data_IF_728117490160
#
_entry.id   IF_728117490160
#
_cell.length_a   1.000
_cell.length_b   1.000
_cell.length_c   1.000
_cell.angle_alpha   90.00
_cell.angle_beta   90.00
_cell.angle_gamma   90.00
#
_symmetry.space_group_name_H-M   'P 1'
#
loop_
_entity.id
_entity.type
_entity.pdbx_description
1 polymer ?
#
# COMPACT_ATOMS: atom_id res chain seq x y z
N UNK A 1 80.34 66.51 43.10
CA UNK A 1 79.95 66.46 41.94
C UNK A 1 79.63 65.31 41.19
N UNK A 2 79.16 64.48 42.47
CA UNK A 2 78.29 63.19 42.86
C UNK A 2 77.18 62.90 42.30
N UNK A 3 76.31 63.42 43.18
CA UNK A 3 75.05 63.86 43.48
C UNK A 3 74.05 64.62 42.02
N UNK A 4 74.57 65.22 41.47
CA UNK A 4 74.02 65.61 40.11
C UNK A 4 73.82 64.43 39.06
N UNK A 5 75.01 63.32 38.65
CA UNK A 5 74.83 62.77 38.05
C UNK A 5 74.23 61.58 37.87
N UNK A 6 73.52 61.20 39.37
CA UNK A 6 73.01 60.46 39.60
C UNK A 6 71.17 60.49 39.52
N UNK A 7 71.42 61.37 39.84
CA UNK A 7 69.99 62.22 39.54
C UNK A 7 69.36 62.47 38.00
N UNK A 8 70.39 62.73 37.10
CA UNK A 8 70.03 62.48 35.68
C UNK A 8 70.04 61.41 34.95
N UNK A 9 71.22 60.44 34.93
CA UNK A 9 70.97 59.37 34.79
C UNK A 9 69.33 58.44 35.18
N UNK A 10 68.72 58.77 36.35
CA UNK A 10 67.84 58.07 37.02
C UNK A 10 66.52 58.64 36.12
N UNK A 11 66.29 60.23 35.51
CA UNK A 11 65.08 60.26 35.06
C UNK A 11 65.28 60.12 33.75
N UNK A 12 66.56 59.42 33.04
CA UNK A 12 66.56 59.13 31.71
C UNK A 12 66.05 57.77 31.39
N UNK A 13 66.74 56.75 32.53
CA UNK A 13 66.14 55.42 32.85
C UNK A 13 64.76 55.33 32.72
N UNK A 14 63.80 56.40 33.66
CA UNK A 14 62.78 56.28 33.94
C UNK A 14 61.97 56.71 32.60
N UNK A 15 61.92 58.06 31.56
CA UNK A 15 61.79 57.97 31.25
C UNK A 15 61.78 57.38 29.61
N UNK A 16 63.36 56.45 28.95
CA UNK A 16 63.46 55.70 28.46
C UNK A 16 62.02 54.34 28.69
N UNK A 17 62.07 53.69 30.13
CA UNK A 17 60.91 53.00 30.12
C UNK A 17 59.52 53.66 30.19
N UNK A 18 59.15 54.61 30.47
CA UNK A 18 58.10 55.29 29.74
C UNK A 18 57.75 54.68 28.40
N UNK A 19 58.78 55.28 27.34
CA UNK A 19 58.16 55.16 26.17
C UNK A 19 58.93 53.84 25.64
N UNK A 20 59.27 52.61 25.96
CA UNK A 20 58.90 51.48 25.92
C UNK A 20 57.72 50.62 25.82
N UNK A 21 57.47 51.17 27.32
CA UNK A 21 55.93 50.22 27.56
C UNK A 21 54.82 51.10 26.66
N UNK A 22 54.90 52.42 26.17
CA UNK A 22 53.68 52.51 25.10
C UNK A 22 53.88 51.98 23.76
N UNK A 23 55.48 51.47 23.28
CA UNK A 23 55.96 50.91 22.16
C UNK A 23 54.77 49.09 22.34
N UNK A 24 55.06 48.59 23.81
CA UNK A 24 55.28 47.19 23.52
C UNK A 24 53.02 47.50 24.27
N UNK A 25 52.36 48.59 24.49
CA UNK A 25 50.93 48.14 24.31
C UNK A 25 50.76 48.00 23.09
N UNK A 26 51.39 49.27 21.88
CA UNK A 26 50.56 49.60 20.47
C UNK A 26 51.16 47.97 19.99
N UNK A 27 52.40 47.06 20.08
CA UNK A 27 52.34 45.69 19.46
C UNK A 27 51.34 44.68 20.15
N UNK A 28 51.28 44.96 21.59
CA UNK A 28 50.17 44.07 22.21
C UNK A 28 48.70 43.89 21.37
N UNK A 29 48.02 45.47 21.61
CA UNK A 29 46.96 45.93 21.07
C UNK A 29 46.94 45.91 19.33
N UNK A 30 48.20 45.69 18.24
CA UNK A 30 47.94 45.24 16.96
C UNK A 30 48.13 43.55 16.86
N UNK A 31 48.70 42.93 17.62
CA UNK A 31 48.86 40.84 17.77
C UNK A 31 47.15 40.96 18.12
N UNK A 32 47.02 41.62 19.37
CA UNK A 32 45.10 41.45 20.01
C UNK A 32 44.33 41.68 18.92
N UNK A 33 44.32 42.79 17.82
CA UNK A 33 43.75 42.61 16.58
C UNK A 33 43.68 41.87 15.69
N UNK A 34 45.39 41.36 14.90
CA UNK A 34 45.28 40.09 14.30
C UNK A 34 44.63 38.81 14.75
N UNK A 35 44.81 38.52 15.92
CA UNK A 35 44.38 37.08 16.84
C UNK A 35 42.41 37.09 16.50
N UNK A 36 42.17 38.87 16.59
CA UNK A 36 40.67 38.66 16.87
C UNK A 36 40.08 39.04 15.32
N UNK A 37 40.95 39.48 14.42
CA UNK A 37 40.59 38.75 13.01
C UNK A 37 40.42 37.55 12.34
N UNK A 38 41.46 37.00 13.04
CA UNK A 38 41.75 35.59 12.56
C UNK A 38 40.73 34.67 13.01
N UNK A 39 40.15 35.04 14.38
CA UNK A 39 38.84 34.49 15.10
C UNK A 39 37.79 34.00 14.61
N UNK A 40 37.21 35.50 14.47
CA UNK A 40 36.07 35.74 13.39
C UNK A 40 36.04 35.97 11.92
N UNK A 41 37.32 35.35 11.43
CA UNK A 41 37.61 34.96 9.92
C UNK A 41 37.18 33.35 10.19
N UNK A 42 37.56 32.21 11.34
CA UNK A 42 37.54 31.16 11.56
C UNK A 42 36.35 30.84 11.80
N UNK A 43 35.56 31.93 12.66
CA UNK A 43 34.12 31.47 12.76
C UNK A 43 33.20 32.03 11.70
N UNK A 44 33.38 32.83 10.93
CA UNK A 44 32.84 32.66 9.34
C UNK A 44 32.71 31.79 8.23
N UNK A 45 33.90 30.97 8.55
CA UNK A 45 34.39 29.85 7.88
C UNK A 45 33.24 28.83 7.99
N UNK A 46 33.47 28.73 9.73
CA UNK A 46 32.83 27.24 10.32
C UNK A 46 31.37 27.92 10.37
N UNK A 47 30.87 29.14 9.71
CA UNK A 47 29.60 29.41 10.20
C UNK A 47 29.09 28.74 8.19
N UNK A 48 29.87 29.32 7.31
CA UNK A 48 29.61 29.05 6.26
C UNK A 48 29.61 27.49 5.62
N UNK A 49 30.38 26.85 6.13
CA UNK A 49 30.49 25.30 5.84
C UNK A 49 29.25 24.11 7.11
N UNK A 50 28.85 25.19 8.42
CA UNK A 50 27.57 24.12 8.38
C UNK A 50 26.39 25.19 7.90
N UNK A 51 25.97 25.97 6.72
CA UNK A 51 25.02 26.40 6.00
C UNK A 51 25.33 25.53 4.94
N UNK A 52 26.15 25.49 4.41
CA UNK A 52 26.42 24.55 2.77
C UNK A 52 26.04 23.01 3.40
N UNK A 53 26.53 22.56 4.84
CA UNK A 53 26.20 21.36 5.10
C UNK A 53 24.82 20.76 5.73
N UNK A 54 24.46 22.01 6.19
CA UNK A 54 22.72 21.99 5.78
C UNK A 54 22.00 21.97 4.75
N UNK A 55 22.34 22.47 3.41
CA UNK A 55 21.58 22.90 2.39
C UNK A 55 21.94 21.16 1.59
N UNK A 56 22.76 21.19 1.61
CA UNK A 56 23.40 19.54 1.21
C UNK A 56 22.82 18.40 1.95
N UNK A 57 22.36 18.25 2.75
CA UNK A 57 21.20 17.31 3.57
C UNK A 57 20.18 17.82 3.12
N UNK A 58 19.66 19.17 3.56
CA UNK A 58 18.03 19.41 2.90
C UNK A 58 17.84 18.81 1.04
N UNK A 59 18.64 18.93 0.41
CA UNK A 59 18.95 18.35 -1.03
C UNK A 59 19.00 16.75 -1.25
N UNK A 60 19.78 16.65 -0.16
CA UNK A 60 19.82 15.01 -0.59
C UNK A 60 18.10 14.32 -0.08
N UNK A 61 17.77 14.60 1.22
CA UNK A 61 16.23 14.74 1.26
C UNK A 61 15.66 14.83 0.46
N UNK A 62 15.29 15.93 -0.33
CA UNK A 62 14.38 16.09 -1.44
C UNK A 62 14.81 15.10 -2.29
N UNK A 63 15.92 14.60 -3.08
CA UNK A 63 16.16 13.58 -3.61
C UNK A 63 15.84 12.03 -3.19
N UNK A 64 16.12 11.80 -1.71
CA UNK A 64 15.25 10.84 -1.53
C UNK A 64 13.89 10.67 -1.81
N UNK A 65 13.11 11.73 -1.08
CA UNK A 65 11.75 11.88 -1.16
C UNK A 65 11.23 11.82 -2.61
N UNK A 66 12.40 12.08 -3.78
CA UNK A 66 11.94 11.50 -4.85
C UNK A 66 11.78 10.22 -5.43
N UNK A 67 12.80 9.40 -4.98
CA UNK A 67 12.83 8.28 -5.06
C UNK A 67 11.66 7.63 -4.15
N UNK A 68 11.27 7.81 -2.86
CA UNK A 68 9.95 7.23 -2.14
C UNK A 68 8.34 7.89 -2.85
N UNK A 69 8.43 8.66 -3.90
CA UNK A 69 7.42 9.03 -4.77
C UNK A 69 7.11 7.79 -6.08
N UNK A 70 8.41 7.96 -6.02
CA UNK A 70 8.77 6.98 -7.30
C UNK A 70 8.61 5.28 -6.69
N UNK A 71 8.81 5.06 -5.64
CA UNK A 71 8.56 3.51 -4.99
C UNK A 71 6.79 3.61 -4.67
N UNK A 72 6.10 4.41 -4.13
CA UNK A 72 5.00 4.60 -3.56
C UNK A 72 4.00 4.52 -5.07
N UNK A 73 4.34 5.23 -6.41
CA UNK A 73 3.85 4.80 -7.47
C UNK A 73 3.67 3.25 -7.81
N UNK A 74 5.14 3.11 -7.78
CA UNK A 74 4.91 1.66 -8.34
C UNK A 74 4.50 0.94 -7.41
N UNK A 75 4.06 1.09 -6.02
CA UNK A 75 2.99 0.29 -5.11
C UNK A 75 2.00 0.24 -5.65
N UNK A 76 1.57 0.46 -6.67
CA UNK A 76 0.26 0.83 -6.72
C UNK A 76 -0.07 -0.13 -8.48
N UNK A 77 0.85 -0.05 -8.78
CA UNK A 77 1.10 -0.79 -10.54
C UNK A 77 1.49 -2.70 -10.04
N UNK A 78 2.45 -2.50 -8.88
CA UNK A 78 2.93 -4.10 -8.44
C UNK A 78 1.76 -4.63 -8.14
N UNK A 79 0.52 -3.66 -7.37
CA UNK A 79 -0.62 -4.49 -6.39
C UNK A 79 -1.56 -4.56 -7.64
N UNK A 80 -1.87 -3.90 -8.55
CA UNK A 80 -2.62 -4.27 -9.77
C UNK A 80 -2.07 -5.46 -10.52
N UNK A 81 -0.92 -5.66 -10.47
CA UNK A 81 -0.26 -6.74 -11.37
C UNK A 81 -0.07 -7.91 -10.70
N UNK A 82 0.12 -7.73 -9.38
CA UNK A 82 -0.10 -9.13 -8.38
C UNK A 82 -1.73 -9.94 -8.32
N UNK A 83 -2.95 -8.79 -8.34
CA UNK A 83 -4.08 -8.83 -8.44
C UNK A 83 -4.56 -9.68 -9.72
N UNK A 84 -4.06 -9.41 -10.86
CA UNK A 84 -3.87 -9.91 -12.05
C UNK A 84 -3.42 -11.30 -12.13
N UNK A 85 -2.49 -11.07 -11.85
CA UNK A 85 -1.63 -12.54 -11.72
C UNK A 85 -2.30 -13.63 -11.01
N UNK A 86 -3.05 -12.94 -10.01
CA UNK A 86 -3.54 -14.10 -9.20
C UNK A 86 -5.00 -14.63 -9.68
N UNK A 87 -5.65 -13.42 -10.31
CA UNK A 87 -6.70 -14.02 -11.09
C UNK A 87 -6.71 -14.82 -12.40
N UNK A 88 -5.52 -14.78 -12.95
CA UNK A 88 -5.01 -15.73 -13.87
C UNK A 88 -4.86 -17.09 -13.61
N UNK A 89 -4.20 -17.22 -12.15
CA UNK A 89 -4.12 -18.35 -11.63
C UNK A 89 -5.47 -18.95 -10.79
N UNK A 90 -6.30 -18.51 -10.71
CA UNK A 90 -7.44 -19.23 -10.53
C UNK A 90 -8.32 -19.37 -11.47
N UNK A 91 -8.15 -18.75 -12.81
CA UNK A 91 -9.05 -19.42 -13.81
C UNK A 91 -8.26 -20.56 -13.93
N UNK A 92 -7.15 -21.05 -13.97
CA UNK A 92 -7.00 -22.17 -14.28
C UNK A 92 -6.51 -23.10 -12.64
N UNK A 93 -6.90 -22.39 -11.89
CA UNK A 93 -6.41 -23.55 -10.22
C UNK A 93 -6.58 -24.53 -10.71
N UNK A 94 -7.82 -25.51 -10.57
CA UNK A 94 -8.59 -26.81 -11.06
C UNK A 94 -7.50 -27.61 -11.43
N UNK A 95 -6.93 -27.04 -12.91
CA UNK A 95 -6.20 -27.98 -13.67
C UNK A 95 -4.51 -28.01 -13.38
N UNK A 96 -4.18 -27.33 -12.06
CA UNK A 96 -3.21 -27.28 -12.15
C UNK A 96 -2.68 -27.48 -10.43
N UNK A 97 -1.17 -28.20 -11.14
CA UNK A 97 -0.53 -28.56 -9.60
C UNK A 97 -0.25 -27.30 -8.93
N UNK A 98 0.44 -27.17 -7.24
CA UNK A 98 0.50 -26.02 -6.53
C UNK A 98 2.04 -25.49 -6.87
N UNK A 99 3.14 -26.61 -7.33
CA UNK A 99 4.11 -26.19 -7.68
C UNK A 99 3.91 -25.41 -9.02
N UNK A 100 3.18 -25.27 -9.87
CA UNK A 100 2.75 -24.50 -11.13
C UNK A 100 2.29 -23.72 -10.98
N UNK A 101 1.57 -23.58 -10.08
CA UNK A 101 0.59 -22.10 -9.46
C UNK A 101 1.13 -21.14 -9.13
N UNK A 102 2.83 -21.54 -8.16
CA UNK A 102 3.71 -20.52 -8.35
C UNK A 102 4.38 -20.30 -9.06
N UNK A 103 4.68 -21.06 -10.11
CA UNK A 103 5.36 -20.52 -11.33
C UNK A 103 4.42 -19.84 -12.42
N UNK A 104 2.69 -20.02 -12.45
CA UNK A 104 2.21 -19.63 -13.22
C UNK A 104 1.92 -17.90 -12.48
N UNK A 105 1.96 -18.15 -11.81
CA UNK A 105 1.58 -16.21 -10.64
C UNK A 105 3.15 -16.05 -10.80
N UNK A 106 4.27 -16.11 -10.51
CA UNK A 106 5.70 -15.35 -11.15
C UNK A 106 5.67 -14.91 -12.38
N UNK A 107 5.02 -15.76 -13.57
CA UNK A 107 5.30 -15.47 -15.25
C UNK A 107 4.23 -14.37 -15.48
N UNK A 108 2.77 -14.63 -14.87
CA UNK A 108 1.80 -13.37 -14.80
C UNK A 108 2.17 -12.16 -14.60
N UNK A 109 2.76 -12.05 -12.82
CA UNK A 109 3.22 -11.25 -12.43
C UNK A 109 4.57 -10.30 -13.26
N UNK A 110 5.36 -11.04 -13.63
CA UNK A 110 6.58 -10.48 -14.14
C UNK A 110 6.41 -10.08 -15.70
N UNK A 111 5.57 -10.66 -17.16
CA UNK A 111 4.34 -10.50 -17.85
C UNK A 111 3.95 -9.32 -17.70
N UNK A 112 2.94 -8.95 -16.59
CA UNK A 112 2.66 -7.29 -16.67
C UNK A 112 3.20 -6.45 -16.28
N UNK A 113 4.33 -6.82 -14.63
CA UNK A 113 4.96 -5.57 -15.01
C UNK A 113 5.92 -5.01 -16.11
N UNK A 114 6.49 -5.82 -16.77
CA UNK A 114 7.38 -5.75 -18.32
C UNK A 114 6.48 -5.15 -19.52
N UNK A 115 5.54 -5.72 -19.65
CA UNK A 115 4.74 -4.81 -20.48
C UNK A 115 4.17 -3.44 -19.89
N UNK A 116 3.73 -3.34 -18.62
CA UNK A 116 3.63 -2.30 -18.18
C UNK A 116 4.99 -0.92 -18.40
N UNK A 117 6.10 -1.74 -18.15
CA UNK A 117 7.20 -0.55 -17.92
C UNK A 117 8.09 -0.52 -19.28
N UNK A 118 7.37 -1.49 -20.31
CA UNK A 118 8.62 -1.86 -21.50
C UNK A 118 8.45 -0.60 -22.31
N UNK A 119 9.55 -0.04 -23.17
CA UNK A 119 10.10 0.90 -23.73
C UNK A 119 9.55 0.23 -25.40
N UNK A 120 10.43 -0.26 -25.75
CA UNK A 120 10.30 -1.07 -27.19
C UNK A 120 10.88 -2.19 -26.95
N UNK A 121 11.59 -2.98 -25.73
CA UNK A 121 11.46 -4.35 -25.55
C UNK A 121 11.47 -4.52 -24.01
N UNK A 122 11.12 -5.89 -23.61
CA UNK A 122 10.79 -6.24 -22.56
C UNK A 122 12.48 -6.52 -21.43
N UNK A 123 13.11 -6.22 -21.62
CA UNK A 123 14.74 -6.06 -21.02
C UNK A 123 14.79 -4.49 -20.71
N UNK A 124 13.59 -3.39 -21.39
CA UNK A 124 14.42 -1.97 -21.39
C UNK A 124 12.90 -1.63 -21.08
N UNK A 125 13.24 -0.59 -19.67
CA UNK A 125 11.58 0.34 -19.17
C UNK A 125 11.68 1.89 -19.72
N UNK A 126 10.51 1.85 -20.14
CA UNK A 126 10.35 3.71 -19.97
C UNK A 126 10.70 4.66 -18.66
N UNK A 127 11.97 4.91 -18.88
CA UNK A 127 12.37 6.26 -17.90
C UNK A 127 10.99 7.12 -17.31
N UNK A 128 9.76 7.63 -18.36
CA UNK A 128 8.93 8.59 -18.14
C UNK A 128 8.17 7.91 -17.03
N UNK A 129 7.83 6.72 -17.43
CA UNK A 129 6.73 6.45 -16.64
C UNK A 129 6.96 6.10 -14.87
N UNK A 130 8.53 6.12 -14.73
CA UNK A 130 8.75 6.48 -13.44
C UNK A 130 8.77 8.07 -12.89
N UNK A 131 9.38 8.92 -13.97
CA UNK A 131 9.24 10.14 -13.58
C UNK A 131 7.92 10.96 -13.46
N UNK A 132 6.46 9.81 -13.75
CA UNK A 132 5.03 10.28 -14.15
C UNK A 132 4.33 10.05 -12.22
N UNK A 133 5.46 9.43 -11.89
CA UNK A 133 5.16 9.43 -10.30
C UNK A 133 5.37 10.43 -8.78
N UNK A 134 6.35 11.17 -10.00
CA UNK A 134 6.67 12.39 -8.97
C UNK A 134 5.42 13.04 -9.02
N UNK A 135 5.58 13.38 -7.75
CA UNK A 135 4.19 14.32 -7.48
C UNK A 135 4.16 15.54 -8.01
N UNK A 136 3.01 15.90 -8.72
CA UNK A 136 2.91 17.20 -9.52
C UNK A 136 3.24 18.56 -8.57
N UNK A 137 3.66 18.51 -7.05
CA UNK A 137 4.33 19.61 -6.22
C UNK A 137 5.01 20.22 -7.74
N UNK A 138 5.26 20.87 -7.86
CA UNK A 138 5.53 21.62 -9.13
C UNK A 138 7.41 21.90 -8.85
N UNK A 139 7.25 22.50 -7.51
CA UNK A 139 9.25 22.07 -6.73
C UNK A 139 9.50 21.24 -7.16
N UNK A 140 9.19 20.05 -6.67
CA UNK A 140 10.31 18.81 -6.16
C UNK A 140 10.25 18.60 -8.12
N UNK A 141 9.49 18.13 -8.50
CA UNK A 141 9.14 17.81 -10.78
C UNK A 141 10.35 18.79 -10.83
N UNK A 142 9.85 20.09 -11.21
CA UNK A 142 11.16 21.05 -11.68
C UNK A 142 12.89 21.29 -11.64
N UNK A 143 13.07 20.61 -10.23
CA UNK A 143 14.75 20.70 -9.63
C UNK A 143 14.83 19.24 -9.74
N UNK A 144 14.17 18.56 -10.47
CA UNK A 144 14.33 16.67 -10.27
C UNK A 144 14.91 16.23 -11.68
N UNK A 145 15.85 15.91 -12.15
CA UNK A 145 16.23 15.12 -13.46
C UNK A 145 16.42 13.53 -13.39
N UNK A 146 15.79 12.60 -13.59
CA UNK A 146 15.87 11.39 -13.58
C UNK A 146 16.90 10.87 -15.23
N UNK A 147 17.84 10.30 -14.37
CA UNK A 147 18.30 9.90 -15.49
C UNK A 147 18.55 8.17 -15.68
N UNK A 148 18.64 7.63 -16.65
CA UNK A 148 19.48 6.42 -17.00
C UNK A 148 20.37 5.79 -17.59
N UNK A 149 21.31 5.08 -17.17
CA UNK A 149 22.49 4.66 -18.02
C UNK A 149 22.28 3.34 -18.81
N UNK A 150 22.31 3.58 -20.31
CA UNK A 150 21.98 1.66 -20.77
C UNK A 150 23.31 1.58 -21.98
N UNK A 151 24.42 1.37 -21.32
CA UNK A 151 25.60 0.70 -22.32
C UNK A 151 26.19 2.19 -22.26
N UNK A 152 26.46 2.75 -23.44
CA UNK A 152 27.29 4.15 -23.23
C UNK A 152 26.36 4.83 -23.44
N UNK A 153 24.76 5.37 -23.86
CA UNK A 153 24.08 6.56 -23.81
C UNK A 153 23.45 6.47 -22.11
N UNK A 154 23.31 7.60 -21.99
CA UNK A 154 22.21 8.04 -21.05
C UNK A 154 21.07 8.54 -21.75
N UNK A 155 19.86 8.55 -20.72
CA UNK A 155 18.92 9.59 -21.08
C UNK A 155 18.22 9.86 -19.90
N UNK A 156 17.52 10.82 -20.28
CA UNK A 156 17.14 11.66 -19.22
C UNK A 156 15.82 12.08 -19.36
N UNK A 157 15.14 12.43 -18.25
CA UNK A 157 13.58 12.63 -18.01
C UNK A 157 13.68 13.87 -17.28
N UNK A 158 13.32 15.44 -17.47
CA UNK A 158 12.90 16.36 -16.38
C UNK A 158 12.01 17.30 -16.91
N UNK A 159 11.37 18.46 -16.18
CA UNK A 159 10.39 19.37 -16.58
C UNK A 159 11.16 20.69 -17.04
N UNK A 160 10.70 21.33 -18.02
CA UNK A 160 11.25 22.46 -18.04
C UNK A 160 10.12 23.54 -17.14
N UNK A 161 10.93 24.61 -17.33
CA UNK A 161 10.06 25.65 -16.38
C UNK A 161 8.97 26.19 -16.49
N UNK A 162 7.90 25.77 -17.57
CA UNK A 162 6.72 25.88 -18.09
C UNK A 162 6.33 24.63 -17.18
N UNK A 163 6.86 23.63 -16.93
CA UNK A 163 6.66 22.55 -16.55
C UNK A 163 6.05 21.18 -17.33
N UNK A 164 6.81 21.67 -18.78
CA UNK A 164 6.34 20.47 -19.87
C UNK A 164 7.53 19.40 -19.33
N UNK A 165 7.36 18.27 -19.77
CA UNK A 165 8.08 17.06 -19.18
C UNK A 165 9.08 17.18 -20.93
N UNK A 166 10.25 17.37 -20.72
CA UNK A 166 11.56 17.37 -21.95
C UNK A 166 12.22 16.09 -21.40
N UNK A 167 12.46 15.08 -22.36
CA UNK A 167 13.03 13.92 -22.70
C UNK A 167 14.13 13.98 -23.82
N UNK A 168 15.53 13.59 -23.72
CA UNK A 168 16.63 13.69 -24.19
C UNK A 168 17.44 12.49 -23.77
N UNK A 169 18.19 12.11 -24.95
CA UNK A 169 19.50 11.40 -24.51
C UNK A 169 20.56 12.39 -24.69
N UNK A 170 21.97 12.27 -23.79
CA UNK A 170 22.92 12.57 -23.82
C UNK A 170 23.60 12.84 -25.31
N UNK A 171 24.41 13.85 -25.74
CA UNK A 171 25.40 14.16 -26.62
C UNK A 171 23.94 14.62 -28.07
N UNK A 172 22.73 14.26 -28.40
CA UNK A 172 21.73 14.09 -29.35
C UNK A 172 20.37 15.31 -29.21
N UNK A 173 20.87 16.39 -29.56
CA UNK A 173 20.21 17.56 -29.30
C UNK A 173 18.85 16.93 -30.38
N UNK A 174 19.04 16.24 -31.31
CA UNK A 174 17.93 15.97 -32.17
C UNK A 174 17.04 14.85 -31.64
N UNK A 175 17.51 13.84 -30.95
CA UNK A 175 16.69 12.60 -30.64
C UNK A 175 15.65 12.91 -30.13
N UNK A 176 14.69 12.35 -30.49
CA UNK A 176 13.58 12.36 -30.23
C UNK A 176 12.30 10.75 -30.38
N UNK A 177 12.42 10.20 -28.93
CA UNK A 177 12.53 8.97 -28.46
C UNK A 177 11.83 8.85 -27.52
N UNK A 178 11.72 7.25 -26.89
CA UNK A 178 11.35 7.24 -25.59
C UNK A 178 12.68 6.89 -24.56
N UNK A 179 13.05 7.47 -23.41
CA UNK A 179 13.97 7.47 -22.62
C UNK A 179 14.11 5.87 -22.18
N UNK A 180 15.11 5.60 -22.24
CA UNK A 180 15.15 3.87 -21.56
C UNK A 180 16.04 3.84 -20.64
N UNK A 181 15.75 2.69 -19.82
CA UNK A 181 16.88 1.75 -18.99
C UNK A 181 16.58 0.99 -19.19
N UNK A 182 17.85 -0.07 -18.44
CA UNK A 182 18.16 -1.54 -18.67
C UNK A 182 16.81 -1.77 -17.26
N UNK A 183 16.26 -2.94 -17.64
CA UNK A 183 15.34 -4.20 -16.62
C UNK A 183 15.74 -5.19 -16.97
N UNK A 184 16.18 -5.39 -15.82
CA UNK A 184 16.37 -6.98 -15.23
C UNK A 184 15.80 -7.78 -14.74
N UNK A 185 15.43 -8.90 -14.99
CA UNK A 185 14.65 -10.14 -14.72
C UNK A 185 15.09 -11.25 -13.62
N UNK A 186 14.80 -11.34 -12.89
CA UNK A 186 15.31 -12.40 -11.66
C UNK A 186 14.22 -13.26 -11.55
N UNK A 187 14.37 -14.86 -10.82
CA UNK A 187 13.65 -15.34 -10.61
C UNK A 187 12.32 -15.38 -9.60
N UNK A 188 12.97 -14.10 -8.33
CA UNK A 188 11.68 -13.85 -7.61
C UNK A 188 11.10 -12.17 -8.11
N UNK A 189 11.50 -11.48 -9.35
CA UNK A 189 11.17 -10.25 -9.47
C UNK A 189 11.83 -9.78 -10.64
N UNK A 190 11.98 -8.63 -10.68
CA UNK A 190 12.58 -7.47 -11.69
C UNK A 190 13.66 -6.68 -11.07
N UNK A 191 14.46 -5.42 -11.53
CA UNK A 191 15.27 -4.62 -11.41
C UNK A 191 15.13 -3.63 -12.65
N UNK A 192 15.11 -2.29 -11.84
CA UNK A 192 15.10 -1.24 -12.66
C UNK A 192 16.51 -0.43 -12.60
N UNK A 193 17.45 -0.97 -13.59
CA UNK A 193 18.90 -0.74 -13.23
C UNK A 193 19.20 0.87 -13.49
N UNK A 194 20.40 1.33 -12.45
CA UNK A 194 21.25 2.27 -13.24
C UNK A 194 20.36 3.47 -13.12
N UNK A 195 19.19 3.67 -11.93
CA UNK A 195 18.43 4.82 -11.62
C UNK A 195 19.20 5.63 -11.57
N UNK A 196 19.22 7.04 -12.04
CA UNK A 196 20.08 8.22 -11.10
C UNK A 196 18.73 9.14 -10.99
N UNK A 197 18.91 9.86 -9.69
CA UNK A 197 18.16 11.08 -9.49
C UNK A 197 19.03 11.85 -9.06
N UNK A 198 18.78 12.82 -9.63
CA UNK A 198 19.87 14.05 -9.58
C UNK A 198 18.33 15.16 -9.21
N UNK A 199 18.78 16.15 -7.64
CA UNK A 199 18.31 16.84 -7.34
C UNK A 199 18.53 18.33 -7.66
N UNK A 200 18.43 19.27 -7.46
CA UNK A 200 18.82 20.81 -7.60
C UNK A 200 18.00 21.47 -7.61
N UNK A 201 18.56 22.35 -6.01
CA UNK A 201 18.03 23.41 -5.32
C UNK A 201 17.89 25.21 -5.99
N UNK A 202 16.85 25.49 -5.77
CA UNK A 202 17.11 27.03 -6.66
C UNK A 202 18.19 28.16 -6.54
N UNK A 203 19.15 27.34 -5.44
CA UNK A 203 20.41 27.81 -5.26
C UNK A 203 21.61 27.13 -5.97
N UNK A 204 21.28 26.35 -6.14
CA UNK A 204 22.32 25.62 -7.57
C UNK A 204 23.11 24.56 -6.67
N UNK A 205 22.55 24.00 -5.67
CA UNK A 205 23.28 23.26 -5.08
C UNK A 205 22.90 21.72 -5.45
N UNK A 206 23.46 20.84 -5.64
CA UNK A 206 23.07 19.60 -6.59
C UNK A 206 23.30 18.09 -5.52
N UNK A 207 22.45 17.61 -5.45
CA UNK A 207 22.08 16.34 -4.62
C UNK A 207 22.05 15.20 -5.91
N UNK A 208 23.39 14.24 -5.50
CA UNK A 208 22.71 13.03 -6.72
C UNK A 208 22.51 12.03 -5.82
N UNK A 209 21.35 10.74 -5.68
CA UNK A 209 21.40 9.53 -5.52
C UNK A 209 21.25 8.31 -7.04
N UNK A 210 22.12 7.21 -6.38
CA UNK A 210 21.98 6.48 -7.94
C UNK A 210 21.87 5.09 -7.09
N UNK A 211 20.92 4.44 -7.74
CA UNK A 211 20.26 2.90 -7.48
C UNK A 211 19.09 2.25 -8.35
N UNK A 212 19.33 1.10 -7.99
CA UNK A 212 19.03 -0.10 -8.56
C UNK A 212 17.60 -0.48 -8.02
N UNK A 213 16.27 -0.28 -8.92
CA UNK A 213 14.65 -0.07 -8.31
C UNK A 213 14.36 -1.79 -7.90
N UNK A 214 14.70 -2.47 -6.89
CA UNK A 214 14.21 -3.84 -6.93
C UNK A 214 12.80 -4.24 -6.99
N UNK A 215 11.95 -5.09 -7.77
CA UNK A 215 10.58 -5.46 -7.14
C UNK A 215 10.69 -6.82 -7.22
N UNK A 216 9.80 -7.23 -5.73
CA UNK A 216 10.17 -8.92 -5.64
C UNK A 216 8.42 -9.05 -5.47
N UNK A 217 8.45 -10.04 -5.87
CA UNK A 217 7.06 -10.62 -5.95
C UNK A 217 6.74 -11.13 -4.52
N UNK A 218 5.88 -10.89 -3.68
CA UNK A 218 5.85 -11.04 -2.25
C UNK A 218 5.38 -12.94 -2.58
N UNK A 219 5.99 -13.48 -1.28
CA UNK A 219 5.64 -14.52 -1.16
C UNK A 219 4.30 -15.32 -0.79
N UNK A 220 3.62 -15.82 -1.75
CA UNK A 220 2.12 -16.39 -2.02
C UNK A 220 2.20 -17.75 -1.75
N UNK A 221 1.73 -18.00 -0.20
CA UNK A 221 2.12 -18.98 -0.16
C UNK A 221 0.16 -19.76 -1.02
N UNK A 222 0.23 -20.93 -1.83
CA UNK A 222 -0.75 -21.11 -2.33
C UNK A 222 -0.77 -22.46 -2.09
N UNK A 223 -0.03 -22.98 -0.92
CA UNK A 223 0.34 -24.58 -0.77
C UNK A 223 -0.43 -24.56 0.71
N UNK A 224 -1.20 -23.55 1.10
CA UNK A 224 -1.90 -23.63 2.12
C UNK A 224 -3.56 -24.03 1.32
N UNK A 225 -3.61 -24.85 1.37
CA UNK A 225 -4.86 -25.77 1.15
C UNK A 225 -5.59 -25.27 1.99
N UNK A 226 -6.31 -24.32 2.04
CA UNK A 226 -7.46 -24.26 2.65
C UNK A 226 -8.18 -25.58 2.04
N UNK A 227 -8.19 -27.00 2.60
CA UNK A 227 -9.23 -27.70 2.27
C UNK A 227 -10.19 -26.94 2.04
N UNK A 228 -10.52 -26.49 0.67
CA UNK A 228 -12.05 -26.11 0.86
C UNK A 228 -12.57 -27.45 0.93
N UNK A 229 -13.67 -26.96 1.78
CA UNK A 229 -14.67 -28.03 2.55
C UNK A 229 -14.45 -29.22 1.05
N UNK A 230 -14.30 -30.77 1.45
CA UNK A 230 -14.71 -31.47 0.54
C UNK A 230 -15.63 -30.92 -0.72
N UNK A 231 -16.17 -30.70 -1.52
CA UNK A 231 -16.98 -30.12 -2.84
C UNK A 231 -17.48 -31.21 -2.74
N UNK A 232 -17.62 -32.39 -2.41
CA UNK A 232 -18.24 -33.70 -2.17
C UNK A 232 -19.42 -33.21 -0.63
N UNK A 233 -19.08 -32.84 -0.34
CA UNK A 233 -20.21 -32.19 1.14
C UNK A 233 -20.80 -31.07 1.03
N UNK A 234 -20.40 -30.44 0.03
CA UNK A 234 -21.49 -29.07 -0.53
C UNK A 234 -22.63 -29.30 -1.51
N UNK A 235 -23.66 -29.21 -1.25
CA UNK A 235 -25.01 -29.63 -1.94
C UNK A 235 -25.15 -28.05 -3.14
N UNK A 236 -24.51 -26.96 -2.99
CA UNK A 236 -25.17 -25.81 -3.55
C UNK A 236 -24.10 -25.00 -2.99
N UNK A 237 -23.57 -24.33 -4.00
CA UNK A 237 -22.47 -23.31 -4.51
C UNK A 237 -23.31 -21.29 -5.46
N UNK A 238 -23.55 -20.78 -4.62
CA UNK A 238 -23.69 -19.64 -5.68
C UNK A 238 -22.96 -18.30 -5.33
N UNK A 239 -22.04 -17.44 -6.58
CA UNK A 239 -20.84 -16.64 -6.43
C UNK A 239 -21.96 -15.15 -6.27
N UNK A 240 -23.48 -15.14 -6.44
CA UNK A 240 -24.11 -14.55 -6.31
C UNK A 240 -25.79 -14.49 -4.82
N UNK A 241 -26.52 -14.83 -5.40
CA UNK A 241 -27.88 -14.63 -4.56
C UNK A 241 -27.98 -16.19 -5.11
N UNK A 242 -28.61 -17.12 -3.72
CA UNK A 242 -29.42 -17.93 -3.53
C UNK A 242 -30.93 -17.33 -3.12
N UNK A 243 -31.91 -17.45 -3.40
CA UNK A 243 -33.05 -17.40 -3.54
C UNK A 243 -34.20 -18.26 -3.41
N UNK A 244 -34.95 -18.61 -2.16
CA UNK A 244 -35.39 -19.61 -2.17
C UNK A 244 -36.86 -18.68 -1.65
N UNK A 245 -38.49 -18.54 -2.86
CA UNK A 245 -39.16 -18.38 -2.54
C UNK A 245 -40.52 -19.06 -3.21
N UNK A 246 -41.80 -19.00 -1.95
CA UNK A 246 -42.92 -19.77 -2.33
C UNK A 246 -43.11 -20.17 -3.93
N UNK A 247 -43.93 -21.06 -4.26
CA UNK A 247 -43.92 -21.72 -5.62
C UNK A 247 -45.59 -21.02 -5.94
N UNK A 248 -46.50 -20.90 -4.48
CA UNK A 248 -47.71 -20.61 -4.73
C UNK A 248 -48.46 -19.94 -3.75
N UNK A 249 -49.42 -18.95 -3.14
CA UNK A 249 -49.45 -18.36 -1.86
C UNK A 249 -50.33 -19.24 -1.23
N UNK A 250 -49.97 -20.17 -0.89
CA UNK A 250 -50.46 -20.89 -0.45
C UNK A 250 -50.48 -22.24 0.36
N UNK A 251 -49.05 -22.81 -0.53
CA UNK A 251 -48.12 -23.40 0.51
C UNK A 251 -46.99 -24.21 1.13
N UNK A 252 -46.86 -23.90 2.11
CA UNK A 252 -45.83 -23.87 3.07
C UNK A 252 -44.80 -24.90 2.34
N UNK A 253 -43.78 -24.22 1.18
CA UNK A 253 -42.48 -25.24 1.08
C UNK A 253 -41.76 -25.47 1.99
N UNK A 254 -41.48 -26.59 2.67
CA UNK A 254 -40.40 -27.63 3.26
C UNK A 254 -39.47 -27.44 2.54
N UNK A 255 -38.28 -26.95 1.92
CA UNK A 255 -37.01 -26.66 1.59
C UNK A 255 -35.68 -27.44 2.47
N UNK A 256 -35.52 -28.86 1.92
CA UNK A 256 -34.45 -29.60 2.39
C UNK A 256 -33.32 -29.31 2.16
N UNK A 257 -32.20 -29.12 2.50
CA UNK A 257 -30.72 -28.99 1.78
C UNK A 257 -29.94 -29.87 3.01
N UNK A 258 -29.71 -31.01 1.76
CA UNK A 258 -28.75 -32.15 2.66
C UNK A 258 -27.04 -31.54 2.63
N UNK A 259 -26.52 -31.23 3.53
CA UNK A 259 -25.04 -30.85 3.17
C UNK A 259 -24.49 -29.14 3.16
N UNK A 260 -23.82 -29.07 2.94
CA UNK A 260 -22.90 -27.55 3.32
C UNK A 260 -23.76 -26.56 1.81
N UNK A 261 -23.58 -25.37 2.13
CA UNK A 261 -23.81 -24.60 1.22
C UNK A 261 -22.92 -22.93 1.48
N UNK A 262 -22.95 -22.38 0.21
CA UNK A 262 -22.44 -21.13 0.40
C UNK A 262 -23.06 -20.44 -0.58
N UNK A 263 -23.31 -19.22 -0.24
CA UNK A 263 -24.26 -17.86 -0.47
C UNK A 263 -23.35 -16.77 -0.71
N UNK A 264 -23.38 -15.43 -1.63
CA UNK A 264 -22.69 -14.53 -1.40
C UNK A 264 -24.09 -13.49 -0.71
N UNK A 265 -25.35 -13.81 -0.82
CA UNK A 265 -26.61 -13.72 -0.30
C UNK A 265 -27.41 -15.02 -0.01
N UNK A 266 -28.69 -15.10 0.77
CA UNK A 266 -29.40 -15.85 0.64
C UNK A 266 -30.49 -14.98 1.28
N UNK A 267 -31.70 -15.44 0.73
CA UNK A 267 -32.52 -14.43 0.49
C UNK A 267 -33.88 -15.64 0.37
N UNK A 268 -35.13 -15.60 1.92
CA UNK A 268 -35.73 -16.72 2.00
C UNK A 268 -36.63 -15.96 2.19
N UNK A 269 -37.95 -16.42 1.30
CA UNK A 269 -39.30 -15.64 1.11
C UNK A 269 -38.97 -14.19 0.09
N UNK A 270 -39.84 -13.46 0.74
CA UNK A 270 -39.67 -12.36 -0.35
C UNK A 270 -39.03 -11.11 0.07
N UNK A 271 -38.12 -10.26 -0.29
CA UNK A 271 -37.53 -8.56 0.18
C UNK A 271 -38.68 -7.81 -0.18
N UNK A 272 -39.96 -7.88 -0.77
CA UNK A 272 -40.85 -7.27 -0.85
C UNK A 272 -41.94 -7.48 0.08
N UNK A 273 -41.89 -6.55 1.02
CA UNK A 273 -42.62 -6.57 2.66
C UNK A 273 -43.92 -6.32 2.57
N UNK A 274 -44.71 -6.18 1.26
CA UNK A 274 -46.00 -5.81 2.01
C UNK A 274 -47.23 -7.08 1.60
N UNK A 275 -46.86 -8.16 1.63
CA UNK A 275 -48.08 -8.98 1.66
C UNK A 275 -48.21 -9.35 3.12
N UNK A 276 -49.75 -8.96 3.70
CA UNK A 276 -50.15 -9.07 5.18
C UNK A 276 -50.02 -10.78 5.09
N UNK A 277 -50.24 -11.17 4.51
CA UNK A 277 -50.35 -12.63 5.10
C UNK A 277 -48.83 -13.23 4.17
N UNK A 278 -47.63 -13.53 5.77
CA UNK A 278 -46.50 -13.65 5.48
C UNK A 278 -46.42 -14.88 4.89
N UNK A 279 -45.83 -15.40 3.36
CA UNK A 279 -45.65 -17.09 2.82
C UNK A 279 -44.63 -17.44 3.62
N UNK A 280 -44.84 -18.46 4.28
CA UNK A 280 -44.06 -19.23 5.22
C UNK A 280 -43.42 -19.94 3.98
N UNK A 281 -42.15 -19.41 4.21
CA UNK A 281 -41.00 -20.47 3.25
C UNK A 281 -40.36 -21.29 4.28
N UNK A 282 -39.91 -22.32 4.50
CA UNK A 282 -39.31 -23.03 5.61
C UNK A 282 -37.90 -23.51 4.57
N UNK A 283 -36.73 -23.26 5.87
CA UNK A 283 -35.64 -23.87 5.18
C UNK A 283 -34.93 -24.80 6.19
N UNK A 284 -34.89 -26.01 5.94
CA UNK A 284 -34.17 -26.88 6.85
C UNK A 284 -33.04 -27.27 6.41
N UNK A 285 -32.09 -27.51 7.08
CA UNK A 285 -30.51 -28.01 7.01
C UNK A 285 -30.95 -29.13 7.54
N UNK A 286 -30.47 -30.51 6.37
CA UNK A 286 -30.79 -32.07 7.28
C UNK A 286 -29.30 -32.46 6.92
N UNK A 287 -28.82 -33.48 8.09
CA UNK A 287 -28.25 -34.77 7.95
C UNK A 287 -28.62 -35.46 6.53
N UNK A 288 -27.26 -35.45 5.69
CA UNK A 288 -27.19 -36.83 4.45
C UNK A 288 -26.84 -37.93 4.92
N UNK A 289 -28.00 -39.42 4.42
CA UNK A 289 -27.43 -40.11 5.19
C UNK A 289 -26.42 -40.60 4.74
N UNK A 290 -25.65 -41.21 5.43
CA UNK A 290 -23.57 -41.67 4.96
C UNK A 290 -22.37 -40.58 5.01
N UNK A 291 -23.15 -39.13 5.26
CA UNK A 291 -22.21 -38.43 5.22
C UNK A 291 -21.90 -37.83 6.82
N UNK A 292 -22.00 -38.73 8.31
CA UNK A 292 -22.08 -38.25 9.80
C UNK A 292 -21.12 -37.45 10.33
N UNK A 293 -19.81 -37.67 9.52
CA UNK A 293 -18.59 -37.22 9.77
C UNK A 293 -18.04 -35.19 9.15
N UNK A 294 -19.05 -34.92 8.18
CA UNK A 294 -18.89 -34.19 7.67
C UNK A 294 -19.50 -32.48 7.80
N UNK A 295 -18.60 -31.68 8.84
CA UNK A 295 -19.02 -30.61 8.74
C UNK A 295 -19.68 -29.49 8.32
N UNK A 296 -21.07 -29.29 8.53
CA UNK A 296 -22.02 -29.10 7.52
C UNK A 296 -22.23 -27.44 8.06
N UNK A 297 -21.82 -26.61 7.02
CA UNK A 297 -21.68 -24.80 7.23
C UNK A 297 -22.48 -24.35 6.17
N UNK A 298 -23.46 -23.56 6.59
CA UNK A 298 -23.98 -22.41 5.83
C UNK A 298 -23.14 -21.53 5.93
N UNK A 299 -22.67 -20.85 4.56
CA UNK A 299 -22.23 -19.69 4.63
C UNK A 299 -22.62 -18.49 4.09
N UNK A 300 -22.98 -17.78 4.43
CA UNK A 300 -23.28 -16.32 3.97
C UNK A 300 -22.52 -15.32 3.76
N UNK A 301 -21.93 -15.09 2.62
CA UNK A 301 -20.69 -14.14 2.77
C UNK A 301 -20.81 -12.50 3.11
N UNK A 302 -22.20 -11.74 2.38
CA UNK A 302 -22.66 -10.94 2.66
C UNK A 302 -24.19 -10.78 3.47
N UNK A 303 -25.19 -11.14 3.05
CA UNK A 303 -26.62 -11.20 4.05
C UNK A 303 -27.05 -12.30 3.58
N UNK A 304 -27.78 -11.95 5.03
CA UNK A 304 -29.15 -13.79 5.16
C UNK A 304 -30.32 -12.54 5.64
N UNK A 305 -30.93 -12.31 4.24
CA UNK A 305 -33.08 -12.40 4.99
C UNK A 305 -33.49 -13.28 5.13
N UNK A 306 -34.45 -13.16 6.03
CA UNK A 306 -35.81 -13.99 5.91
C UNK A 306 -36.83 -12.49 6.26
N UNK A 307 -37.77 -12.77 5.53
CA UNK A 307 -38.94 -12.47 4.71
C UNK A 307 -39.74 -12.68 5.90
N UNK A 308 -41.07 -12.01 6.00
CA UNK A 308 -41.83 -12.61 6.61
C UNK A 308 -42.83 -14.13 7.11
N UNK A 309 -42.41 -14.91 7.78
CA UNK A 309 -43.32 -15.93 8.04
C UNK A 309 -41.86 -17.08 7.82
N UNK A 310 -40.80 -16.49 7.38
CA UNK A 310 -39.39 -17.38 6.71
C UNK A 310 -39.42 -18.34 7.73
N UNK A 311 -38.92 -19.12 7.64
CA UNK A 311 -38.20 -20.31 8.82
C UNK A 311 -36.69 -20.87 8.37
N UNK A 312 -35.66 -20.60 8.64
CA UNK A 312 -34.22 -21.26 8.62
C UNK A 312 -34.21 -22.02 10.07
N UNK A 313 -33.96 -23.61 9.70
CA UNK A 313 -33.94 -24.58 11.34
C UNK A 313 -32.80 -25.34 10.33
N UNK A 314 -31.94 -25.95 11.78
CA UNK A 314 -31.34 -27.09 12.02
C UNK A 314 -31.58 -27.62 12.47
N UNK A 315 -31.76 -29.35 12.57
CA UNK A 315 -32.36 -30.15 13.44
C UNK A 315 -31.33 -30.93 13.91
N UNK A 316 -29.85 -31.11 13.36
CA UNK A 316 -29.14 -31.99 14.35
C UNK A 316 -27.46 -30.99 14.20
N UNK A 317 -26.81 -30.33 13.16
CA UNK A 317 -25.64 -30.45 12.63
C UNK A 317 -25.83 -28.96 11.73
N UNK A 318 -24.78 -28.07 11.95
CA UNK A 318 -24.54 -26.91 11.47
C UNK A 318 -24.13 -25.77 12.08
N UNK A 319 -23.04 -24.88 11.41
CA UNK A 319 -22.52 -23.72 11.81
C UNK A 319 -23.38 -22.80 10.77
N UNK A 320 -23.86 -21.78 10.83
CA UNK A 320 -24.21 -20.64 10.09
C UNK A 320 -23.28 -19.21 10.02
N UNK A 321 -22.80 -19.10 9.20
CA UNK A 321 -21.73 -17.83 9.17
C UNK A 321 -22.24 -16.79 8.13
N UNK A 322 -22.38 -15.78 9.08
CA UNK A 322 -23.19 -14.89 8.39
C UNK A 322 -22.30 -13.13 8.09
N UNK A 323 -22.71 -12.84 7.24
CA UNK A 323 -21.93 -11.35 7.45
C UNK A 323 -22.58 -10.34 7.90
N UNK A 324 -23.82 -10.41 7.71
CA UNK A 324 -25.17 -9.75 8.06
C UNK A 324 -26.38 -10.51 8.26
N UNK A 325 -27.01 -10.52 9.25
CA UNK A 325 -28.99 -11.11 9.50
C UNK A 325 -29.64 -10.38 9.22
N UNK A 326 -30.65 -9.77 8.55
CA UNK A 326 -31.52 -9.36 8.75
C UNK A 326 -33.02 -10.54 8.48
N UNK A 327 -33.67 -10.14 9.88
CA UNK A 327 -34.94 -10.69 10.07
C UNK A 327 -36.37 -9.73 9.86
N UNK A 328 -37.53 -9.89 9.25
CA UNK A 328 -38.33 -9.66 9.12
C UNK A 328 -39.59 -10.16 9.81
N UNK A 329 -40.21 -9.71 10.84
CA UNK A 329 -41.48 -10.44 11.29
C UNK A 329 -42.13 -9.52 11.15
N UNK A 330 -43.41 -10.16 11.03
CA UNK A 330 -45.11 -10.40 10.73
C UNK A 330 -45.50 -9.38 11.61
N UNK A 331 -46.49 -9.03 11.40
CA UNK A 331 -47.77 -8.22 12.17
C UNK A 331 -48.45 -9.70 13.35
N UNK A 332 -49.42 -9.03 13.36
CA UNK A 332 -50.54 -9.97 14.61
C UNK A 332 -50.79 -11.09 14.42
N UNK A 333 -50.12 -11.35 13.64
CA UNK A 333 -50.63 -13.15 12.69
C UNK A 333 -49.37 -14.41 13.19
N UNK A 334 -49.99 -15.37 14.18
CA UNK A 334 -48.41 -16.45 14.35
C UNK A 334 -47.83 -16.51 13.13
N UNK A 335 -48.37 -17.13 11.86
CA UNK A 335 -48.09 -17.32 10.61
C UNK A 335 -46.88 -16.44 10.03
N UNK A 336 -46.71 -15.28 10.81
CA UNK A 336 -45.65 -14.14 10.07
C UNK A 336 -44.50 -13.98 10.65
N UNK A 337 -44.34 -15.20 11.65
CA UNK A 337 -43.22 -14.87 12.67
C UNK A 337 -41.56 -15.22 11.60
N UNK A 338 -40.58 -14.93 11.24
CA UNK A 338 -39.62 -14.55 10.92
C UNK A 338 -38.75 -15.80 12.11
N UNK A 339 -37.85 -16.43 11.68
CA UNK A 339 -37.34 -17.73 12.87
C UNK A 339 -36.64 -18.04 12.23
N UNK A 340 -35.10 -18.21 12.63
CA UNK A 340 -33.91 -18.83 12.86
C UNK A 340 -33.67 -20.12 14.31
N UNK A 341 -33.92 -21.24 14.28
CA UNK A 341 -33.99 -22.37 14.68
C UNK A 341 -32.52 -22.69 14.78
N UNK A 342 -31.43 -22.80 15.30
CA UNK A 342 -30.41 -23.34 15.35
C UNK A 342 -30.15 -23.82 16.96
N UNK A 343 -31.28 -24.49 17.22
CA UNK A 343 -30.82 -25.25 18.49
C UNK A 343 -29.59 -26.42 18.60
N UNK A 344 -28.79 -26.01 19.51
CA UNK A 344 -27.87 -26.63 19.68
C UNK A 344 -26.32 -26.30 18.58
N UNK A 345 -26.49 -26.01 17.90
CA UNK A 345 -25.46 -25.21 16.69
C UNK A 345 -25.20 -23.77 16.59
N UNK A 346 -24.01 -23.43 16.58
CA UNK A 346 -23.52 -21.86 16.60
C UNK A 346 -23.35 -21.24 14.95
N UNK A 347 -24.36 -19.99 15.67
CA UNK A 347 -24.20 -19.10 14.49
C UNK A 347 -23.50 -17.82 14.56
N UNK A 348 -22.53 -17.85 13.90
CA UNK A 348 -21.69 -16.53 13.87
C UNK A 348 -22.17 -14.99 12.56
N UNK A 349 -21.77 -14.38 13.41
CA UNK A 349 -22.22 -12.72 12.33
C UNK A 349 -21.11 -12.03 12.35
N UNK A 350 -20.57 -11.46 11.29
CA UNK A 350 -19.28 -10.98 11.25
C UNK A 350 -20.01 -9.32 11.44
N UNK A 351 -20.87 -8.97 11.18
CA UNK A 351 -21.93 -7.99 11.23
C UNK A 351 -23.19 -7.53 11.76
N UNK A 352 -23.87 -7.28 11.50
CA UNK A 352 -25.09 -6.23 11.94
C UNK A 352 -25.99 -7.75 12.20
N UNK A 353 -26.64 -8.40 13.39
CA UNK A 353 -28.04 -8.41 13.35
C UNK A 353 -29.39 -7.77 13.49
N UNK A 354 -29.85 -7.56 12.60
CA UNK A 354 -31.38 -6.87 12.82
C UNK A 354 -32.38 -7.91 12.61
N UNK A 355 -33.35 -7.60 13.93
CA UNK A 355 -34.79 -7.75 13.83
C UNK A 355 -35.78 -6.44 13.68
N UNK A 356 -36.16 -6.44 12.12
CA UNK A 356 -37.34 -5.67 12.37
C UNK A 356 -38.35 -6.08 12.06
N UNK A 357 -39.53 -5.52 12.77
CA UNK A 357 -41.29 -5.93 12.86
C UNK A 357 -41.33 -6.22 14.43
N UNK A 358 -42.49 -7.15 14.30
CA UNK A 358 -42.86 -7.63 15.55
C UNK A 358 -42.64 -9.28 15.98
N UNK A 359 -42.08 -9.90 16.62
CA UNK A 359 -42.26 -11.44 16.62
C UNK A 359 -41.41 -12.15 15.52
N UNK A 360 -39.55 -11.46 15.76
CA UNK A 360 -38.68 -12.44 15.71
C UNK A 360 -38.31 -13.34 16.42
N UNK A 361 -38.12 -14.45 15.94
CA UNK A 361 -38.02 -15.61 17.06
C UNK A 361 -36.21 -16.45 16.50
N UNK A 362 -35.20 -15.94 17.18
CA UNK A 362 -33.91 -16.15 17.04
C UNK A 362 -33.54 -17.43 18.34
N UNK A 363 -33.34 -18.32 18.02
CA UNK A 363 -32.71 -19.47 18.76
C UNK A 363 -31.06 -19.81 17.93
N UNK A 364 -30.50 -19.80 19.03
CA UNK A 364 -29.02 -20.50 18.49
C UNK A 364 -28.08 -21.56 19.49
N UNK A 365 -27.54 -22.14 20.00
CA UNK A 365 -26.68 -22.61 21.14
C UNK A 365 -27.32 -22.87 21.74
N UNK A 366 -26.82 -24.22 23.05
CA UNK A 366 -27.15 -23.99 24.13
C UNK A 366 -25.94 -24.08 25.11
#
# INVERSE_FOLDING_TARGET
MNIFRRHFEKNHKEAANKGSAMVVVIIAMAFIGILASVLMYMSLLNYQMKANNLKAKDNFYSAETVLDEIRMGMEGQISTSVSGAYTKVLESFESTSEEQKNSKMRYYFLSSMQEYYKADDTTVYDLTKLYNYISADTALAQNTVLEAVRGTDTYRVYQDASGNLIQEKEGDPTWSGIPKGDLKLYTDGLSFCNLKVTYTDDAGYVSVIQTDLRVKLPDMEFAQAVTLPSITGISMVAQNNIQVIPDAPMNLSNNTIGGSFYADRLIIGSEEADTENGTGVTVNLQETAGNENADKRMVVAKDLYLGRGATLTSDQYGELWAGTIRMHGGGNNTASVGKIDFAGNSIYVAGDLRMDGQRNNFKAGT
#
